data_IF_678690219528
#
_entry.id   IF_678690219528
#
_cell.length_a   1.000
_cell.length_b   1.000
_cell.length_c   1.000
_cell.angle_alpha   90.00
_cell.angle_beta   90.00
_cell.angle_gamma   90.00
#
_symmetry.space_group_name_H-M   'P 1'
#
loop_
_entity.id
_entity.type
_entity.pdbx_description
1 polymer ?
#
# COMPACT_ATOMS: atom_id res chain seq x y z
N UNK A 1 10.97 -8.30 -20.22
CA UNK A 1 9.65 -9.23 -20.94
C UNK A 1 9.72 -10.57 -20.30
N UNK A 2 9.45 -11.28 -19.56
CA UNK A 2 9.49 -12.57 -19.12
C UNK A 2 9.59 -13.76 -19.99
N UNK A 3 9.99 -14.07 -20.40
CA UNK A 3 11.04 -15.67 -20.21
C UNK A 3 12.47 -16.03 -20.03
N UNK A 4 12.44 -14.71 -21.20
CA UNK A 4 14.46 -15.15 -21.11
C UNK A 4 14.38 -13.51 -20.74
N UNK A 5 15.76 -13.14 -20.64
CA UNK A 5 15.93 -12.55 -18.77
C UNK A 5 15.11 -12.67 -17.58
N UNK A 6 15.05 -14.16 -16.97
CA UNK A 6 14.99 -14.00 -15.76
C UNK A 6 16.32 -13.65 -15.01
N UNK A 7 16.11 -12.48 -15.01
CA UNK A 7 17.21 -11.73 -13.95
C UNK A 7 16.16 -10.71 -12.94
N UNK A 8 16.47 -10.69 -12.20
CA UNK A 8 15.55 -9.30 -11.27
C UNK A 8 15.74 -8.13 -12.40
N UNK A 9 14.78 -7.60 -12.87
CA UNK A 9 14.68 -6.14 -13.98
C UNK A 9 15.53 -5.75 -12.74
N UNK A 10 16.46 -5.06 -12.61
CA UNK A 10 17.44 -3.85 -12.42
C UNK A 10 16.37 -2.92 -11.75
N UNK A 11 16.38 -3.29 -10.52
CA UNK A 11 15.10 -2.59 -9.62
C UNK A 11 15.53 -0.82 -9.57
N UNK A 12 15.02 0.02 -10.01
CA UNK A 12 15.27 1.20 -10.49
C UNK A 12 14.77 1.65 -8.97
N UNK A 13 16.52 2.38 -8.11
CA UNK A 13 15.87 2.91 -6.87
C UNK A 13 15.30 4.72 -6.98
N UNK A 14 14.21 4.89 -5.94
CA UNK A 14 13.51 5.36 -5.92
C UNK A 14 14.27 6.58 -4.59
N UNK A 15 14.21 7.61 -5.41
CA UNK A 15 14.83 8.79 -4.75
C UNK A 15 14.16 9.17 -3.77
N UNK A 16 14.67 10.15 -2.64
CA UNK A 16 13.64 10.41 -1.45
C UNK A 16 12.96 11.64 -1.74
N UNK A 17 11.80 11.74 -1.11
CA UNK A 17 10.86 13.07 -1.13
C UNK A 17 11.93 14.32 -0.91
N UNK A 18 11.55 15.40 -1.52
CA UNK A 18 12.25 16.74 -0.84
C UNK A 18 12.44 17.50 0.20
N UNK A 19 10.62 17.16 0.46
CA UNK A 19 10.29 18.00 1.76
C UNK A 19 10.84 16.97 3.22
N UNK A 20 10.42 15.71 2.82
CA UNK A 20 10.60 14.69 4.13
C UNK A 20 11.84 13.69 4.61
N UNK A 21 12.59 14.00 3.02
CA UNK A 21 13.94 13.46 3.00
C UNK A 21 13.53 11.59 3.02
N UNK A 22 12.55 11.20 2.71
CA UNK A 22 11.65 10.14 3.15
C UNK A 22 11.48 9.17 1.68
N UNK A 23 11.89 7.62 1.56
CA UNK A 23 11.64 7.21 0.42
C UNK A 23 9.95 6.35 0.85
N UNK A 24 9.89 6.59 1.34
CA UNK A 24 8.19 5.80 1.75
C UNK A 24 7.49 6.91 1.45
N UNK A 25 7.42 8.25 1.33
CA UNK A 25 6.47 9.33 1.24
C UNK A 25 6.91 9.03 -0.78
N UNK A 26 8.14 9.39 -0.64
CA UNK A 26 8.08 9.18 -2.72
C UNK A 26 7.45 8.28 -2.71
N UNK A 27 7.58 7.01 -2.75
CA UNK A 27 6.42 5.68 -2.81
C UNK A 27 5.15 6.13 -2.66
N UNK A 28 4.81 6.34 -2.11
CA UNK A 28 2.92 6.83 -1.87
C UNK A 28 2.95 7.78 -2.64
N UNK A 29 3.43 9.03 -3.24
CA UNK A 29 3.29 9.75 -3.64
C UNK A 29 3.05 9.18 -5.47
N UNK A 30 4.22 8.40 -5.75
CA UNK A 30 4.50 7.54 -6.82
C UNK A 30 3.15 6.81 -7.36
N UNK A 31 2.63 6.01 -6.83
CA UNK A 31 1.55 5.44 -6.51
C UNK A 31 0.34 6.35 -6.65
N UNK A 32 0.13 7.33 -5.88
CA UNK A 32 -1.06 8.42 -6.20
C UNK A 32 -1.39 9.27 -7.60
N UNK A 33 0.18 9.28 -7.97
CA UNK A 33 0.35 9.49 -9.21
C UNK A 33 -0.23 8.94 -10.03
N UNK A 34 -1.27 9.95 -10.95
CA UNK A 34 -1.97 9.72 -12.66
C UNK A 34 -1.73 10.34 -13.56
N UNK A 35 -1.55 10.09 -14.90
CA UNK A 35 -1.00 10.34 -16.39
C UNK A 35 -0.31 11.65 -16.02
N UNK A 36 0.84 10.96 -15.17
CA UNK A 36 2.28 12.16 -14.93
C UNK A 36 1.97 13.48 -14.12
N UNK A 37 0.78 13.45 -13.57
CA UNK A 37 0.39 14.87 -13.09
C UNK A 37 1.21 14.95 -11.65
N UNK A 38 2.43 15.58 -11.30
CA UNK A 38 3.61 14.72 -10.61
C UNK A 38 3.01 15.72 -9.47
N UNK A 39 2.99 17.31 -9.59
CA UNK A 39 2.68 18.29 -9.22
C UNK A 39 1.59 18.33 -8.18
N UNK A 40 0.36 17.40 -8.62
CA UNK A 40 -1.28 17.36 -7.99
C UNK A 40 -0.88 16.34 -7.24
N UNK A 41 -0.04 15.07 -7.85
CA UNK A 41 0.21 13.59 -6.29
C UNK A 41 0.99 14.40 -5.47
N UNK A 42 2.00 15.38 -5.25
CA UNK A 42 2.11 16.05 -4.29
C UNK A 42 1.22 16.45 -3.53
N UNK A 43 0.72 18.10 -4.15
CA UNK A 43 -0.45 18.46 -3.32
C UNK A 43 -1.27 17.63 -2.43
N UNK A 44 -2.00 16.66 -3.08
CA UNK A 44 -2.79 15.28 -2.47
C UNK A 44 -1.87 15.01 -1.27
N UNK A 45 -0.67 14.37 -1.54
CA UNK A 45 -0.18 13.64 -0.79
C UNK A 45 0.03 14.61 0.88
N UNK A 46 0.58 16.25 0.56
CA UNK A 46 1.19 16.92 1.67
C UNK A 46 0.14 17.26 2.32
N UNK A 47 -1.00 17.59 1.48
CA UNK A 47 -2.52 18.25 2.24
C UNK A 47 -2.89 17.23 3.06
N UNK A 48 -2.92 15.65 2.94
CA UNK A 48 -3.30 14.64 3.74
C UNK A 48 -2.68 14.62 5.09
N UNK A 49 -1.39 15.04 4.74
CA UNK A 49 -0.07 14.58 6.10
C UNK A 49 -0.55 16.09 7.10
N UNK A 50 -0.80 17.42 5.86
CA UNK A 50 -1.08 18.64 7.28
C UNK A 50 -2.53 18.22 7.66
N UNK A 51 -3.57 17.27 7.16
CA UNK A 51 -4.81 17.30 7.95
C UNK A 51 -5.10 16.10 8.93
N UNK A 52 -3.36 14.92 8.66
CA UNK A 52 -3.34 14.22 9.98
C UNK A 52 -2.53 14.77 10.68
N UNK A 53 -1.71 15.69 10.86
CA UNK A 53 -1.11 16.44 11.86
C UNK A 53 -2.16 17.01 12.52
N UNK A 54 -2.86 18.35 12.17
CA UNK A 54 -3.89 19.26 12.50
C UNK A 54 -4.89 18.37 13.63
N UNK A 55 -5.06 17.17 13.03
CA UNK A 55 -6.00 15.75 14.02
C UNK A 55 -5.19 15.03 14.75
N UNK A 56 -4.28 15.06 14.39
CA UNK A 56 -3.48 13.97 15.62
C UNK A 56 -2.37 14.83 16.78
N UNK A 57 -1.99 15.65 16.24
CA UNK A 57 -0.62 16.74 16.84
C UNK A 57 0.50 16.14 16.68
N UNK A 58 0.88 14.82 16.21
CA UNK A 58 1.43 13.74 16.45
C UNK A 58 2.60 14.16 14.65
N UNK A 59 3.24 13.48 15.17
CA UNK A 59 4.48 13.73 13.41
C UNK A 59 3.54 12.77 12.24
N UNK A 60 3.23 13.10 11.05
CA UNK A 60 2.59 12.72 9.96
C UNK A 60 3.30 11.14 9.81
N UNK A 61 4.49 11.54 9.41
CA UNK A 61 5.58 10.32 8.67
C UNK A 61 5.18 9.26 9.96
N UNK A 62 5.42 9.26 10.99
CA UNK A 62 5.31 8.28 11.91
C UNK A 62 3.94 8.06 11.92
N UNK A 63 2.89 8.37 12.04
CA UNK A 63 1.09 7.89 11.30
C UNK A 63 1.32 6.77 10.05
N UNK A 64 2.37 7.64 8.80
CA UNK A 64 1.79 7.43 7.81
C UNK A 64 2.96 5.45 7.94
N UNK A 65 3.78 5.69 8.03
CA UNK A 65 4.82 4.37 8.49
C UNK A 65 4.11 3.31 9.36
N UNK A 66 3.12 3.75 10.47
CA UNK A 66 2.47 2.44 11.17
C UNK A 66 1.42 2.16 10.15
N UNK A 67 0.56 3.41 9.67
CA UNK A 67 -0.38 2.34 9.03
C UNK A 67 -0.22 2.22 7.56
N UNK A 68 1.27 1.97 7.20
CA UNK A 68 1.62 0.92 5.96
C UNK A 68 2.12 -0.52 7.01
N UNK A 69 2.99 0.04 7.71
CA UNK A 69 3.18 -1.56 8.58
C UNK A 69 2.05 -1.95 8.83
N UNK A 70 0.76 -1.65 9.52
CA UNK A 70 -0.49 -2.07 9.85
C UNK A 70 -1.04 -3.43 8.28
N UNK A 71 -0.98 -2.27 7.28
CA UNK A 71 -1.87 -2.60 6.08
C UNK A 71 -0.43 -3.81 5.60
N UNK A 72 0.39 -3.80 5.83
CA UNK A 72 1.36 -4.71 4.99
C UNK A 72 1.39 -6.39 5.93
N UNK A 73 0.64 -7.11 4.16
CA UNK A 73 0.93 -8.38 4.20
C UNK A 73 2.31 -9.32 4.27
N UNK A 74 1.99 -10.12 5.07
CA UNK A 74 3.32 -10.89 4.83
C UNK A 74 2.91 -12.48 4.35
N UNK A 75 1.73 -12.70 3.33
CA UNK A 75 1.16 -13.92 2.91
C UNK A 75 0.49 -13.51 1.89
N UNK A 76 0.92 -13.74 0.62
CA UNK A 76 -0.12 -13.79 -0.30
C UNK A 76 -0.77 -15.28 -0.87
N UNK A 77 -2.29 -15.60 -1.39
CA UNK A 77 -2.42 -16.46 -2.33
C UNK A 77 -2.64 -15.96 -3.69
N UNK A 78 -1.75 -17.03 -4.50
CA UNK A 78 -1.21 -17.28 -6.15
C UNK A 78 -2.28 -18.11 -6.79
N UNK A 79 -2.95 -18.27 -7.71
CA UNK A 79 -3.93 -18.73 -7.80
C UNK A 79 -3.03 -20.14 -8.74
N UNK A 80 -2.53 -21.45 -8.59
CA UNK A 80 -1.94 -22.20 -9.36
C UNK A 80 -2.60 -23.14 -9.88
N UNK A 81 -2.65 -23.26 -11.46
CA UNK A 81 -3.72 -24.47 -12.52
C UNK A 81 -2.40 -25.41 -12.35
N UNK A 82 -3.07 -26.78 -11.52
CA UNK A 82 -2.70 -27.73 -11.73
C UNK A 82 -3.82 -29.15 -12.04
N UNK A 83 -3.77 -30.00 -13.05
CA UNK A 83 -4.46 -31.15 -13.78
C UNK A 83 -6.18 -30.60 -13.79
N UNK A 84 -5.91 -29.17 -15.00
CA UNK A 84 -7.23 -29.42 -15.17
C UNK A 84 -8.14 -28.04 -13.70
N UNK A 85 -8.06 -28.32 -12.63
CA UNK A 85 -8.30 -27.38 -10.78
C UNK A 85 -7.65 -26.03 -10.69
N UNK A 86 -7.94 -25.21 -10.42
CA UNK A 86 -7.25 -24.23 -9.91
C UNK A 86 -7.46 -24.08 -8.33
N UNK A 87 -6.03 -24.40 -7.91
CA UNK A 87 -5.48 -23.87 -6.03
C UNK A 87 -5.20 -22.58 -6.07
N UNK A 88 -5.43 -22.11 -4.64
CA UNK A 88 -5.00 -21.12 -4.19
C UNK A 88 -3.36 -21.55 -3.26
N UNK A 89 -2.38 -20.99 -3.78
CA UNK A 89 -1.03 -21.63 -3.48
C UNK A 89 -0.69 -20.32 -2.34
N UNK A 90 -0.23 -20.42 -0.99
CA UNK A 90 -0.15 -19.30 -0.35
C UNK A 90 1.31 -19.12 -0.66
N UNK A 91 2.15 -17.68 -0.68
CA UNK A 91 3.56 -17.76 -0.86
C UNK A 91 3.85 -16.41 -0.22
N UNK A 92 5.10 -16.59 0.93
CA UNK A 92 5.50 -15.38 1.69
C UNK A 92 5.93 -14.50 0.38
N UNK A 93 5.70 -12.99 0.91
CA UNK A 93 6.30 -11.83 0.62
C UNK A 93 7.40 -11.52 0.82
N UNK A 94 8.41 -11.06 -0.10
CA UNK A 94 9.33 -10.09 -0.15
C UNK A 94 8.48 -8.68 0.90
N UNK A 95 9.50 -8.36 1.68
CA UNK A 95 8.91 -7.20 2.54
C UNK A 95 8.32 -5.59 1.50
N UNK A 96 9.48 -5.57 0.38
CA UNK A 96 8.98 -4.36 -0.25
C UNK A 96 8.34 -4.47 -0.99
N UNK A 97 8.10 -5.85 -1.78
CA UNK A 97 7.10 -5.85 -1.94
C UNK A 97 5.31 -6.11 -1.18
N UNK A 98 5.72 -6.62 0.16
CA UNK A 98 4.48 -6.22 1.05
C UNK A 98 4.33 -4.46 0.96
N UNK A 99 5.01 -4.08 0.91
CA UNK A 99 4.96 -2.61 1.38
C UNK A 99 4.15 -1.84 0.15
N UNK A 100 4.75 -2.49 -0.87
CA UNK A 100 4.12 -1.98 -1.99
C UNK A 100 2.30 -2.25 -2.34
N UNK A 101 2.25 -3.61 -1.86
CA UNK A 101 0.74 -4.04 -1.61
C UNK A 101 -0.02 -2.76 -1.02
N UNK A 102 0.43 -3.04 0.59
CA UNK A 102 0.04 -2.09 1.33
C UNK A 102 -0.56 -0.50 1.05
N UNK A 103 0.61 -0.08 0.39
CA UNK A 103 0.32 1.76 -0.27
C UNK A 103 -0.89 1.10 -1.26
N UNK A 104 -0.53 0.09 -1.79
CA UNK A 104 -1.65 0.11 -3.32
C UNK A 104 -3.13 -0.19 -2.50
N UNK A 105 -2.98 -1.29 -1.63
CA UNK A 105 -4.82 -1.15 -0.59
C UNK A 105 -4.73 -0.26 -0.42
N UNK A 106 -4.37 1.27 0.62
CA UNK A 106 -4.91 2.29 1.08
C UNK A 106 -4.94 3.01 0.48
N UNK A 107 -4.36 3.38 -1.03
CA UNK A 107 -4.58 3.71 -2.10
C UNK A 107 -6.06 3.33 -2.48
N UNK A 108 -6.30 2.18 -2.59
CA UNK A 108 -7.75 1.72 -3.51
C UNK A 108 -8.81 2.29 -2.82
N UNK A 109 -8.29 1.93 -1.10
CA UNK A 109 -9.81 1.65 0.22
C UNK A 109 -9.60 3.68 0.03
N UNK A 110 -9.07 4.18 0.33
CA UNK A 110 -9.13 5.51 0.25
C UNK A 110 -10.06 6.27 -0.69
N UNK A 111 -9.97 6.19 -2.28
CA UNK A 111 -10.77 6.20 -3.60
C UNK A 111 -12.10 5.53 -3.19
N UNK A 112 -12.44 4.65 -3.05
CA UNK A 112 -13.33 4.18 -2.55
C UNK A 112 -14.55 4.62 -1.66
N UNK A 113 -13.53 5.38 -0.87
CA UNK A 113 -14.39 6.34 -0.08
C UNK A 113 -15.00 7.11 -0.02
N UNK A 114 -16.16 7.26 0.81
CA UNK A 114 -17.31 8.32 0.48
C UNK A 114 -16.99 9.85 0.80
N UNK A 115 -17.57 10.58 0.35
CA UNK A 115 -16.79 11.83 0.57
C UNK A 115 -16.10 12.72 -0.28
N UNK A 116 -16.11 14.26 0.05
CA UNK A 116 -15.35 15.24 -1.20
C UNK A 116 -13.61 15.39 -1.13
N UNK A 117 -13.23 15.26 -2.14
CA UNK A 117 -11.67 15.29 -2.19
C UNK A 117 -11.10 14.26 -2.03
N UNK A 118 -9.62 13.88 -2.41
CA UNK A 118 -8.49 13.11 -2.64
C UNK A 118 -7.91 13.23 -0.94
N UNK A 119 -7.83 14.54 -0.34
CA UNK A 119 -6.88 14.73 0.20
C UNK A 119 -7.69 13.80 1.84
N UNK A 120 -8.76 14.41 1.74
CA UNK A 120 -9.84 13.66 3.27
C UNK A 120 -9.89 12.63 3.09
N UNK A 121 -10.27 11.98 1.93
CA UNK A 121 -10.21 10.55 1.39
C UNK A 121 -8.84 9.44 2.39
N UNK A 122 -7.88 10.57 1.67
CA UNK A 122 -6.43 9.86 1.91
C UNK A 122 -6.10 9.57 3.21
N UNK A 123 -6.11 11.41 3.75
CA UNK A 123 -6.04 11.32 5.44
C UNK A 123 -6.53 10.32 6.64
N UNK A 124 -7.93 10.51 6.36
CA UNK A 124 -8.92 9.20 7.15
C UNK A 124 -8.52 8.10 6.82
N UNK A 125 -7.94 7.51 5.72
CA UNK A 125 -8.09 6.22 5.43
C UNK A 125 -6.82 5.81 6.27
N UNK A 126 -5.75 6.46 6.13
CA UNK A 126 -3.92 6.69 7.08
C UNK A 126 -4.21 6.64 8.52
N UNK A 127 -5.45 7.49 8.50
CA UNK A 127 -5.56 7.47 10.51
C UNK A 127 -5.76 6.20 10.55
N UNK A 128 -7.25 5.63 10.39
CA UNK A 128 -7.93 4.03 10.51
C UNK A 128 -7.01 3.02 10.40
N UNK A 129 -6.13 3.18 9.36
CA UNK A 129 -5.26 2.05 9.03
C UNK A 129 -3.84 2.23 10.02
N UNK A 130 -3.74 3.43 10.35
CA UNK A 130 -2.56 3.40 12.11
C UNK A 130 -3.35 2.87 13.13
N UNK A 131 -4.90 3.05 13.31
CA UNK A 131 -5.39 2.32 14.17
C UNK A 131 -5.77 0.30 14.18
N UNK A 132 -5.33 0.13 12.65
CA UNK A 132 -5.34 -1.22 12.35
C UNK A 132 -6.98 -1.44 12.32
N UNK A 133 -7.62 -0.19 11.75
CA UNK A 133 -9.04 -0.38 11.02
C UNK A 133 -9.10 0.21 9.64
N UNK A 134 -10.16 0.28 9.12
CA UNK A 134 -10.25 0.78 7.61
C UNK A 134 -10.20 -0.40 6.65
N UNK A 135 -10.45 0.08 5.31
CA UNK A 135 -10.38 -1.24 3.95
C UNK A 135 -9.17 -1.70 3.97
N UNK A 136 -8.52 -0.97 4.26
CA UNK A 136 -6.77 -1.90 3.50
C UNK A 136 -6.31 -2.64 4.85
N UNK A 137 -6.54 -2.72 5.89
CA UNK A 137 -6.16 -3.89 6.75
C UNK A 137 -7.43 -4.79 6.70
N UNK A 138 -8.68 -4.72 6.42
CA UNK A 138 -9.40 -5.42 6.41
C UNK A 138 -9.08 -6.73 5.19
N UNK A 139 -8.51 -5.85 3.79
CA UNK A 139 -7.79 -6.69 3.00
C UNK A 139 -6.67 -7.24 3.37
N UNK A 140 -5.79 -7.30 4.21
CA UNK A 140 -4.74 -7.96 5.27
C UNK A 140 -5.42 -8.95 5.09
N UNK A 141 -6.49 -8.76 6.11
CA UNK A 141 -6.86 -9.93 7.23
C UNK A 141 -7.39 -10.36 6.30
N UNK A 142 -8.29 -10.60 5.19
CA UNK A 142 -8.94 -11.38 4.30
C UNK A 142 -7.93 -12.45 3.81
N UNK A 143 -6.55 -11.71 3.41
CA UNK A 143 -5.62 -12.42 2.67
C UNK A 143 -4.56 -13.69 3.53
N UNK A 144 -4.28 -13.33 4.92
CA UNK A 144 -4.25 -13.51 5.99
C UNK A 144 -4.77 -15.27 6.02
N UNK A 145 -6.64 -14.71 6.16
CA UNK A 145 -6.89 -16.09 6.32
C UNK A 145 -7.26 -16.79 5.62
N UNK A 146 -7.31 -16.43 3.76
CA UNK A 146 -7.27 -17.14 2.61
C UNK A 146 -6.10 -17.98 2.57
N UNK A 147 -4.74 -17.36 3.06
CA UNK A 147 -3.74 -18.14 3.29
C UNK A 147 -3.93 -19.11 4.06
N UNK A 148 -4.12 -19.54 5.17
CA UNK A 148 -4.16 -19.79 6.33
C UNK A 148 -5.04 -21.18 6.20
N UNK A 149 -6.06 -20.96 5.54
CA UNK A 149 -7.05 -21.89 4.77
C UNK A 149 -6.80 -22.85 3.93
N UNK A 150 -6.05 -22.19 2.84
CA UNK A 150 -5.17 -23.11 1.93
C UNK A 150 -3.45 -23.23 2.43
N UNK A 151 -3.14 -23.36 3.31
CA UNK A 151 -1.76 -23.51 4.31
C UNK A 151 -1.42 -25.51 3.76
N UNK A 152 -2.29 -26.02 3.94
CA UNK A 152 -2.19 -27.55 3.45
C UNK A 152 -1.98 -27.87 1.79
N UNK A 153 -2.21 -27.10 1.09
CA UNK A 153 -2.52 -27.58 -0.43
C UNK A 153 -1.25 -26.94 -0.95
#
# INVERSE_FOLDING_TARGET
MPRKKSARTLKREVKPDPVFQSVTIQALVNHVLKNGKKRLAYRIVYGAMEQIETQTEQSPLEIVEKAIQNATPSTLVKAKRVRGSTYQTPNTLDPQRGRSFAIRWILQSARSRAGKGMVSKLSQELLDASRQLGGAVKRRDEMHRMAESNRRN
#
